data_IF_561628999603
#
_entry.id   IF_561628999603
#
_cell.length_a   1.000
_cell.length_b   1.000
_cell.length_c   1.000
_cell.angle_alpha   90.00
_cell.angle_beta   90.00
_cell.angle_gamma   90.00
#
_symmetry.space_group_name_H-M   'P 1'
#
loop_
_entity.id
_entity.type
_entity.pdbx_description
1 polymer ?
#
# COMPACT_ATOMS: atom_id res chain seq x y z
N UNK A 1 7.54 -25.57 -11.73
CA UNK A 1 7.72 -24.62 -10.87
C UNK A 1 8.68 -24.07 -10.61
N UNK A 2 8.82 -22.73 -10.77
CA UNK A 2 9.96 -21.54 -10.31
C UNK A 2 9.93 -21.21 -9.11
N UNK A 3 10.33 -21.37 -8.18
CA UNK A 3 10.10 -20.92 -6.87
C UNK A 3 10.70 -19.37 -6.92
N UNK A 4 9.26 -18.74 -6.60
CA UNK A 4 9.74 -16.98 -6.90
C UNK A 4 10.09 -16.82 -5.52
N UNK A 5 11.31 -16.12 -4.77
CA UNK A 5 11.87 -15.73 -4.29
C UNK A 5 10.68 -14.92 -2.87
N UNK A 6 10.57 -15.47 -1.78
CA UNK A 6 9.43 -14.99 -0.42
C UNK A 6 9.45 -13.37 -1.12
N UNK A 7 10.34 -13.14 -1.53
CA UNK A 7 10.28 -11.43 -1.43
C UNK A 7 10.58 -10.62 -2.41
N UNK A 8 9.61 -11.27 -3.39
CA UNK A 8 9.56 -10.89 -4.78
C UNK A 8 8.67 -9.68 -4.96
N UNK A 9 9.09 -8.92 -5.46
CA UNK A 9 7.77 -7.53 -5.08
C UNK A 9 7.37 -7.61 -6.21
N UNK A 10 6.51 -8.42 -7.08
CA UNK A 10 5.88 -8.71 -7.91
C UNK A 10 4.68 -9.21 -7.42
N UNK A 11 4.87 -10.10 -6.27
CA UNK A 11 4.25 -10.59 -5.76
C UNK A 11 2.26 -9.88 -5.47
N UNK A 12 1.20 -10.06 -5.01
CA UNK A 12 0.52 -9.61 -4.49
C UNK A 12 0.66 -9.48 -2.91
N UNK A 13 1.05 -9.96 -2.52
CA UNK A 13 1.50 -9.79 -1.04
C UNK A 13 2.81 -9.01 -0.49
N UNK A 14 2.91 -8.34 -1.61
CA UNK A 14 4.44 -7.21 -1.47
C UNK A 14 3.86 -5.47 -1.94
N UNK A 15 2.42 -5.71 -2.35
CA UNK A 15 2.22 -4.72 -3.37
C UNK A 15 0.37 -4.53 -3.00
N UNK A 16 -0.07 -5.59 -2.20
CA UNK A 16 -1.62 -5.05 -1.68
C UNK A 16 -1.22 -4.41 -0.26
N UNK A 17 -1.81 -3.64 0.52
CA UNK A 17 -1.82 -2.56 1.65
C UNK A 17 -1.79 -4.17 2.91
N UNK A 18 -3.09 -4.62 2.56
CA UNK A 18 -3.81 -5.72 4.17
C UNK A 18 -2.85 -7.09 3.97
N UNK A 19 -2.00 -7.42 2.62
CA UNK A 19 -1.04 -8.35 2.44
C UNK A 19 0.23 -8.39 2.94
N UNK A 20 0.62 -6.76 2.87
CA UNK A 20 1.85 -6.51 2.96
C UNK A 20 2.19 -6.71 4.74
N UNK A 21 0.86 -6.38 5.46
CA UNK A 21 0.90 -6.47 7.08
C UNK A 21 1.23 -7.94 7.19
N UNK A 22 0.21 -8.90 6.40
CA UNK A 22 0.75 -10.42 6.70
C UNK A 22 2.23 -11.30 6.52
N UNK A 23 2.21 -10.03 5.18
CA UNK A 23 3.72 -10.44 4.21
C UNK A 23 4.86 -10.14 5.56
N UNK A 24 5.08 -9.21 6.39
CA UNK A 24 5.85 -8.29 6.92
C UNK A 24 5.65 -8.03 8.13
N UNK A 25 5.03 -8.80 8.67
CA UNK A 25 4.58 -8.39 10.21
C UNK A 25 4.19 -7.02 10.78
N UNK A 26 3.77 -6.33 10.24
CA UNK A 26 4.07 -4.53 9.81
C UNK A 26 3.68 -4.20 8.96
N UNK A 27 3.61 -2.77 8.98
CA UNK A 27 3.67 -1.81 7.79
C UNK A 27 4.75 -1.86 6.67
N UNK A 28 4.60 -1.50 5.89
CA UNK A 28 5.15 -1.34 4.71
C UNK A 28 5.27 -0.25 4.20
N UNK A 29 5.27 0.44 3.29
CA UNK A 29 4.68 1.92 2.92
C UNK A 29 3.59 2.70 2.25
N UNK A 30 2.61 1.79 2.35
CA UNK A 30 1.05 2.23 2.04
C UNK A 30 0.67 2.35 3.53
N UNK A 31 0.72 3.65 4.09
CA UNK A 31 0.40 4.09 5.20
C UNK A 31 -1.49 4.26 5.15
N UNK A 32 -2.24 3.01 5.57
CA UNK A 32 -3.43 2.42 5.66
C UNK A 32 -3.82 1.82 7.02
N UNK A 33 -4.56 1.96 7.40
CA UNK A 33 -5.28 1.25 8.92
C UNK A 33 -5.49 -0.02 7.98
N UNK A 34 -5.02 -1.48 8.38
CA UNK A 34 -5.59 -2.46 7.79
C UNK A 34 -6.45 -3.40 8.01
N UNK A 35 -7.33 -3.10 9.72
CA UNK A 35 -8.15 -3.29 10.60
C UNK A 35 -9.30 -2.64 9.46
N UNK A 36 -9.25 -1.27 9.57
CA UNK A 36 -10.68 -0.45 8.79
C UNK A 36 -10.75 -1.04 7.31
N UNK A 37 -9.56 -1.67 6.37
CA UNK A 37 -9.46 -1.44 5.08
C UNK A 37 -9.78 -3.35 4.23
N UNK A 38 -9.42 -4.65 5.58
CA UNK A 38 -9.67 -5.48 5.14
C UNK A 38 -10.74 -5.85 4.44
N UNK A 39 -11.71 -5.57 5.07
CA UNK A 39 -12.70 -6.06 4.00
C UNK A 39 -12.90 -5.90 2.79
N UNK A 40 -12.86 -4.77 2.80
CA UNK A 40 -12.74 -4.03 1.09
C UNK A 40 -11.74 -4.71 0.14
N UNK A 41 -10.15 -4.74 0.87
CA UNK A 41 -9.53 -5.76 0.18
C UNK A 41 -9.73 -6.55 -0.31
N UNK A 42 -10.60 -7.68 0.88
CA UNK A 42 -10.83 -9.08 0.55
C UNK A 42 -11.83 -9.11 -0.57
N UNK A 43 -13.14 -8.81 -0.54
CA UNK A 43 -13.83 -8.46 -1.72
C UNK A 43 -13.53 -8.01 -2.65
N UNK A 44 -12.48 -7.44 -2.95
CA UNK A 44 -12.32 -7.13 -4.26
C UNK A 44 -11.27 -7.76 -4.98
N UNK A 45 -10.49 -8.57 -4.22
CA UNK A 45 -9.98 -10.08 -4.29
C UNK A 45 -10.69 -11.17 -5.09
N UNK A 46 -12.13 -10.84 -4.62
CA UNK A 46 -12.98 -12.15 -4.65
C UNK A 46 -12.77 -13.00 -3.67
N UNK A 47 -12.49 -12.88 -2.55
CA UNK A 47 -11.89 -13.88 -1.68
C UNK A 47 -13.26 -13.98 -0.54
N UNK A 48 -13.80 -15.39 -0.63
CA UNK A 48 -15.29 -15.83 0.07
C UNK A 48 -14.97 -16.24 1.38
N UNK A 49 -13.72 -16.85 1.90
CA UNK A 49 -12.87 -17.60 3.05
C UNK A 49 -11.89 -17.21 3.54
N UNK A 50 -11.39 -16.42 4.70
CA UNK A 50 -10.07 -16.58 5.48
C UNK A 50 -10.29 -17.75 6.10
N UNK A 51 -8.96 -18.33 5.83
CA UNK A 51 -8.65 -19.56 6.96
C UNK A 51 -7.21 -19.24 7.92
N UNK A 52 -7.53 -19.55 9.11
CA UNK A 52 -5.88 -19.38 9.75
C UNK A 52 -5.98 -20.86 10.32
N UNK A 53 -4.67 -20.65 9.67
CA UNK A 53 -4.29 -22.83 10.39
C UNK A 53 -2.85 -22.53 10.90
N UNK A 54 -3.30 -22.91 12.41
CA UNK A 54 -2.24 -22.55 13.70
C UNK A 54 -1.34 -23.72 13.34
N UNK A 55 -0.86 -24.73 12.60
CA UNK A 55 -0.28 -24.93 12.29
C UNK A 55 0.78 -25.07 11.42
N UNK A 56 0.13 -23.76 10.31
CA UNK A 56 1.06 -23.39 9.36
C UNK A 56 1.56 -21.95 9.63
N UNK A 57 1.84 -21.78 10.73
CA UNK A 57 1.55 -20.40 11.70
C UNK A 57 2.17 -20.61 13.23
N UNK A 58 3.90 -21.11 12.89
CA UNK A 58 4.12 -21.71 14.31
C UNK A 58 4.56 -20.33 15.29
N UNK A 59 4.09 -20.95 16.37
CA UNK A 59 3.75 -19.29 17.79
C UNK A 59 4.98 -18.59 17.39
N UNK A 60 5.12 -17.39 18.28
CA UNK A 60 5.65 -15.69 17.97
C UNK A 60 5.14 -14.88 17.87
N UNK A 61 5.96 -14.34 16.91
CA UNK A 61 5.52 -13.24 16.61
C UNK A 61 4.66 -13.68 15.30
N UNK A 62 4.78 -14.39 14.36
CA UNK A 62 3.88 -14.36 12.84
C UNK A 62 2.47 -15.01 13.42
N UNK A 63 2.59 -15.96 14.39
CA UNK A 63 1.57 -16.37 14.40
C UNK A 63 0.56 -14.86 15.65
N UNK A 64 1.04 -14.47 16.58
CA UNK A 64 0.26 -13.37 17.28
C UNK A 64 0.07 -12.07 16.56
N UNK A 65 1.10 -11.33 15.50
CA UNK A 65 0.49 -10.59 14.81
C UNK A 65 -0.74 -10.91 13.72
N UNK A 66 -0.49 -12.02 13.14
CA UNK A 66 -1.70 -12.35 11.98
C UNK A 66 -3.11 -13.01 12.75
N UNK A 67 -3.14 -13.34 13.73
CA UNK A 67 -4.37 -13.44 14.46
C UNK A 67 -4.96 -12.07 15.11
N UNK A 68 -4.30 -11.21 15.88
CA UNK A 68 -4.34 -10.14 16.10
C UNK A 68 -4.93 -9.25 14.91
N UNK A 69 -4.54 -9.40 13.63
CA UNK A 69 -5.20 -8.68 12.55
C UNK A 69 -5.99 -9.20 12.16
N UNK A 70 -6.42 -10.77 11.92
CA UNK A 70 -7.65 -10.99 11.29
C UNK A 70 -8.78 -10.82 12.75
N UNK A 71 -8.61 -11.03 13.81
CA UNK A 71 -9.61 -10.81 14.58
C UNK A 71 -9.94 -9.26 14.55
N UNK A 72 -8.97 -8.09 14.69
CA UNK A 72 -9.34 -6.92 13.93
C UNK A 72 -10.44 -6.67 12.65
N UNK A 73 -9.63 -7.28 11.48
CA UNK A 73 -10.18 -7.01 10.34
C UNK A 73 -11.51 -7.99 10.54
N UNK A 74 -11.84 -9.05 11.30
CA UNK A 74 -13.00 -9.46 11.48
C UNK A 74 -13.92 -9.10 12.20
N UNK A 75 -13.13 -8.22 13.42
CA UNK A 75 -14.67 -7.39 14.46
C UNK A 75 -15.72 -7.54 13.92
N UNK A 76 -16.11 -8.46 15.26
CA UNK A 76 -18.03 -8.45 15.40
C UNK A 76 -18.34 -9.12 14.65
N UNK A 77 -17.37 -10.28 14.17
CA UNK A 77 -18.29 -11.50 12.95
C UNK A 77 -17.82 -12.47 13.36
N UNK A 78 -18.91 -13.63 14.17
CA UNK A 78 -18.29 -14.58 14.59
C UNK A 78 -17.34 -15.43 13.22
N UNK A 79 -16.38 -16.59 13.47
CA UNK A 79 -15.92 -17.03 12.69
C UNK A 79 -17.26 -18.01 12.05
N UNK A 80 -17.14 -18.66 10.56
CA UNK A 80 -17.99 -19.88 10.43
C UNK A 80 -17.60 -21.17 10.81
N UNK A 81 -16.34 -21.66 11.38
CA UNK A 81 -15.93 -22.42 12.05
C UNK A 81 -14.45 -22.12 12.79
N UNK A 82 -14.94 -22.76 14.04
CA UNK A 82 -13.85 -23.07 14.80
C UNK A 82 -13.12 -23.65 15.45
N UNK A 83 -12.06 -24.66 15.49
CA UNK A 83 -11.50 -25.60 16.53
C UNK A 83 -9.99 -24.98 17.50
N UNK A 84 -9.34 -26.01 17.54
CA UNK A 84 -8.15 -25.88 18.54
C UNK A 84 -7.10 -25.38 17.21
N UNK A 85 -7.37 -25.96 15.63
CA UNK A 85 -6.26 -25.83 15.16
C UNK A 85 -6.82 -24.20 13.84
N UNK A 86 -7.82 -24.58 13.34
CA UNK A 86 -8.45 -23.68 12.21
C UNK A 86 -9.78 -22.59 12.91
N UNK A 87 -9.19 -21.43 12.23
CA UNK A 87 -10.53 -20.77 12.53
C UNK A 87 -10.70 -20.17 11.16
N UNK A 88 -12.08 -20.14 10.41
CA UNK A 88 -12.20 -19.82 9.14
C UNK A 88 -13.94 -18.88 9.52
N UNK A 89 -13.17 -17.42 8.70
CA UNK A 89 -14.23 -16.35 8.15
C UNK A 89 -14.18 -16.22 7.21
N UNK A 90 -15.89 -15.94 7.01
CA UNK A 90 -16.33 -15.36 5.81
C UNK A 90 -16.53 -14.14 5.34
N UNK A 91 -15.74 -14.05 4.15
CA UNK A 91 -15.99 -12.78 3.91
C UNK A 91 -17.25 -11.75 3.34
N UNK A 92 -17.98 -10.90 3.46
CA UNK A 92 -19.15 -10.77 3.09
C UNK A 92 -18.78 -9.26 2.86
N UNK A 93 -18.84 -8.87 1.22
CA UNK A 93 -18.67 -7.66 1.24
C UNK A 93 -19.10 -6.12 2.03
N UNK A 94 -18.30 -5.67 2.22
CA UNK A 94 -18.87 -4.52 3.15
C UNK A 94 -19.69 -3.39 2.53
N UNK A 95 -20.71 -2.96 2.76
CA UNK A 95 -21.92 -1.62 2.85
C UNK A 95 -21.19 -0.82 1.53
N UNK A 96 -19.76 0.06 2.84
CA UNK A 96 -18.84 1.08 1.91
C UNK A 96 -17.62 0.43 1.82
N UNK A 97 -17.17 0.27 0.73
CA UNK A 97 -16.17 -0.26 0.17
C UNK A 97 -15.20 1.00 0.10
N UNK A 98 -13.53 1.11 0.76
CA UNK A 98 -13.09 1.95 0.86
C UNK A 98 -12.00 1.79 -0.13
N UNK A 99 -11.32 3.46 0.22
CA UNK A 99 -10.18 3.60 -1.40
C UNK A 99 -8.85 3.17 -0.84
N UNK A 100 -8.40 2.96 -1.65
CA UNK A 100 -6.75 2.50 -1.02
C UNK A 100 -5.53 2.14 -2.11
N UNK A 101 -4.48 2.48 -1.57
CA UNK A 101 -3.25 2.73 -2.76
C UNK A 101 -2.63 1.21 -3.02
N UNK A 102 -2.27 0.56 -4.19
CA UNK A 102 -1.46 -0.82 -4.06
C UNK A 102 0.04 -0.18 -5.19
N UNK A 103 1.08 -1.01 -4.84
CA UNK A 103 2.04 -1.23 -5.45
C UNK A 103 1.63 -1.58 -7.14
N UNK A 104 2.45 -0.35 -8.32
CA UNK A 104 2.78 -1.97 -9.48
C UNK A 104 3.74 -2.89 -9.43
N UNK A 105 3.77 -3.76 -10.44
CA UNK A 105 4.41 -4.47 -9.81
C UNK A 105 6.01 -4.42 -10.37
N UNK A 106 6.41 -3.41 -11.09
CA UNK A 106 7.59 -3.40 -11.57
C UNK A 106 8.65 -2.07 -11.23
N UNK A 107 9.44 -2.12 -10.33
CA UNK A 107 10.74 -0.89 -10.29
C UNK A 107 10.57 -0.55 -8.97
N UNK A 108 9.63 -1.13 -8.23
CA UNK A 108 9.96 -0.98 -7.13
C UNK A 108 11.33 -1.81 -6.13
N UNK A 109 11.39 -1.32 -5.35
CA UNK A 109 13.03 -1.75 -4.76
C UNK A 109 11.80 -2.39 -3.51
N UNK A 110 13.07 -4.28 -2.88
CA UNK A 110 12.67 -4.59 -1.23
C UNK A 110 12.31 -3.54 -0.31
N UNK A 111 11.54 -3.90 0.41
CA UNK A 111 11.27 -2.96 1.85
C UNK A 111 12.13 -3.31 2.30
N UNK A 112 13.23 -2.12 2.64
CA UNK A 112 14.06 -1.81 3.33
C UNK A 112 13.93 -0.76 4.30
N UNK A 113 15.17 -0.81 5.79
CA UNK A 113 15.42 0.17 7.01
C UNK A 113 16.59 0.57 6.68
N UNK A 114 16.36 2.00 6.54
CA UNK A 114 17.23 3.07 6.29
C UNK A 114 18.25 3.26 7.52
N UNK A 115 19.06 2.85 7.96
CA UNK A 115 20.09 2.84 9.63
C UNK A 115 20.13 4.62 9.94
N UNK A 116 20.62 5.47 8.88
CA UNK A 116 20.89 6.79 8.96
C UNK A 116 19.99 7.39 9.44
N UNK A 117 18.38 6.96 9.09
CA UNK A 117 17.74 7.94 10.14
C UNK A 117 16.66 7.44 10.48
N UNK A 118 17.07 6.47 11.57
CA UNK A 118 16.37 5.84 13.14
C UNK A 118 15.61 4.47 12.21
N UNK A 119 16.23 4.27 11.62
CA UNK A 119 15.37 2.61 10.70
C UNK A 119 14.14 2.75 10.13
N UNK A 120 14.20 4.51 9.33
CA UNK A 120 12.67 4.05 8.43
C UNK A 120 12.63 3.39 7.67
N UNK A 121 11.26 2.50 7.39
CA UNK A 121 10.93 1.45 6.58
C UNK A 121 10.60 2.15 5.20
N UNK A 122 11.28 2.16 4.02
CA UNK A 122 11.23 2.08 2.55
C UNK A 122 11.36 1.38 1.52
N UNK A 123 11.00 1.95 0.60
CA UNK A 123 11.46 0.96 -0.56
C UNK A 123 12.14 2.03 -2.17
N UNK A 124 12.72 1.49 -2.32
CA UNK A 124 13.91 2.35 -3.40
C UNK A 124 13.04 2.59 -4.57
N UNK A 125 13.49 3.74 -5.14
CA UNK A 125 12.75 3.92 -6.78
C UNK A 125 14.00 4.41 -7.44
N UNK A 126 13.82 4.88 -8.58
CA UNK A 126 15.07 4.58 -9.53
C UNK A 126 14.72 5.76 -10.96
N UNK A 127 15.23 6.08 -11.90
CA UNK A 127 14.69 6.55 -13.06
C UNK A 127 14.08 5.69 -14.02
N UNK A 128 13.75 4.41 -13.90
CA UNK A 128 12.83 3.07 -13.95
C UNK A 128 11.34 3.73 -13.04
N UNK A 129 10.17 3.82 -13.86
CA UNK A 129 8.88 4.34 -13.49
C UNK A 129 8.42 3.13 -12.04
N UNK A 130 8.22 3.41 -11.32
CA UNK A 130 7.34 2.37 -10.34
C UNK A 130 5.80 3.41 -10.51
N UNK A 131 4.90 2.58 -10.32
CA UNK A 131 3.79 2.50 -10.58
C UNK A 131 2.83 2.56 -9.10
N UNK A 132 1.87 3.36 -8.93
CA UNK A 132 0.64 3.26 -7.61
C UNK A 132 -0.14 3.68 -7.93
N UNK A 133 -1.43 2.57 -7.88
CA UNK A 133 -2.68 2.55 -8.18
C UNK A 133 -3.72 3.09 -7.35
N UNK A 134 -4.39 3.80 -7.27
CA UNK A 134 -5.15 4.53 -6.18
C UNK A 134 -6.69 3.61 -6.49
N UNK A 135 -7.37 2.95 -6.07
CA UNK A 135 -8.40 2.01 -6.21
C UNK A 135 -9.70 3.33 -5.48
N UNK A 136 -10.60 3.20 -6.21
CA UNK A 136 -11.95 4.22 -5.95
C UNK A 136 -11.35 5.89 -5.22
N UNK A 137 -10.33 6.10 -5.61
CA UNK A 137 -9.71 7.64 -5.41
C UNK A 137 -11.24 8.72 -5.57
N UNK A 138 -11.42 9.06 -4.74
CA UNK A 138 -12.33 10.17 -4.63
C UNK A 138 -12.16 11.27 -5.19
N UNK A 139 -12.99 12.42 -5.05
CA UNK A 139 -12.32 13.43 -6.44
C UNK A 139 -12.10 14.57 -5.20
N UNK A 140 -12.25 14.60 -4.17
CA UNK A 140 -11.67 15.51 -3.17
C UNK A 140 -10.85 15.15 -2.08
N UNK A 141 -9.80 13.79 -2.87
CA UNK A 141 -8.94 13.17 -2.12
C UNK A 141 -7.95 13.78 -2.70
N UNK A 142 -6.42 13.57 -1.14
CA UNK A 142 -5.00 13.89 -2.05
C UNK A 142 -4.42 12.64 -1.39
N UNK A 143 -3.51 12.51 -2.06
CA UNK A 143 -1.84 11.66 -1.77
C UNK A 143 -0.71 12.16 -1.48
N UNK A 144 -0.56 11.68 -0.16
CA UNK A 144 0.52 12.47 0.32
C UNK A 144 1.77 11.22 0.23
N UNK A 145 2.92 11.60 -0.48
CA UNK A 145 4.14 10.61 -0.62
C UNK A 145 5.10 11.26 0.22
N UNK A 146 5.51 10.16 1.48
CA UNK A 146 7.26 10.80 2.18
C UNK A 146 8.12 10.19 1.38
N UNK A 147 8.95 11.13 0.77
CA UNK A 147 9.93 10.50 0.02
C UNK A 147 11.72 11.83 0.46
N UNK A 148 12.83 10.72 0.03
CA UNK A 148 13.74 11.44 -0.24
C UNK A 148 14.52 10.87 -0.90
N UNK A 149 15.46 11.54 -1.69
CA UNK A 149 16.73 11.78 -2.95
C UNK A 149 17.89 11.75 -3.17
N UNK A 150 18.48 11.00 -3.34
CA UNK A 150 20.44 11.62 -3.30
C UNK A 150 20.47 12.85 -4.22
N UNK A 151 21.70 13.65 -3.51
CA UNK A 151 21.63 14.45 -3.61
C UNK A 151 21.53 15.68 -5.65
N UNK A 152 21.03 16.09 -5.63
CA UNK A 152 20.83 17.09 -7.04
C UNK A 152 20.05 16.07 -8.50
N UNK A 153 19.14 15.10 -7.40
CA UNK A 153 17.84 13.99 -8.19
C UNK A 153 16.56 14.39 -7.30
N UNK A 154 15.76 14.89 -8.45
CA UNK A 154 14.36 15.25 -8.38
C UNK A 154 13.75 14.01 -8.41
N UNK A 155 12.02 14.35 -8.28
CA UNK A 155 11.36 13.14 -7.97
C UNK A 155 10.39 13.65 -8.70
N UNK A 156 9.87 12.59 -10.28
CA UNK A 156 9.26 12.85 -10.97
C UNK A 156 7.84 12.40 -10.60
N UNK A 157 6.80 12.76 -10.74
CA UNK A 157 5.03 12.25 -10.87
C UNK A 157 4.38 12.26 -11.98
N UNK A 158 4.22 11.68 -12.42
CA UNK A 158 2.88 11.37 -13.73
C UNK A 158 1.76 10.51 -13.19
N UNK A 159 0.65 11.15 -13.82
CA UNK A 159 -0.75 10.47 -13.79
C UNK A 159 -1.06 10.19 -15.27
N UNK A 160 -1.65 8.77 -14.75
CA UNK A 160 -1.70 8.09 -16.37
C UNK A 160 -3.66 9.13 -16.90
N UNK A 161 -4.21 9.66 -16.22
CA UNK A 161 -5.23 10.25 -15.85
C UNK A 161 -5.11 12.06 -16.55
N UNK A 162 -3.89 12.43 -16.08
CA UNK A 162 -3.42 13.85 -16.19
C UNK A 162 -3.24 13.68 -17.79
N UNK A 163 -3.27 14.67 -19.07
CA UNK A 163 -2.79 14.48 -20.37
C UNK A 163 -0.89 15.04 -20.02
N UNK A 164 -0.60 14.34 -19.80
CA UNK A 164 1.15 14.09 -19.84
C UNK A 164 1.82 14.90 -18.86
N UNK A 165 0.73 15.80 -17.92
CA UNK A 165 1.55 16.71 -17.10
C UNK A 165 2.37 15.77 -15.70
N UNK A 166 3.90 15.64 -16.08
CA UNK A 166 4.77 15.62 -14.82
C UNK A 166 5.14 16.42 -13.39
N UNK A 167 4.67 16.37 -13.04
CA UNK A 167 5.01 17.03 -11.50
C UNK A 167 6.04 16.85 -10.99
N UNK A 168 7.27 17.70 -11.09
CA UNK A 168 8.85 17.63 -10.17
C UNK A 168 8.50 18.17 -9.29
N UNK A 169 9.21 17.29 -8.23
CA UNK A 169 9.58 17.96 -7.20
C UNK A 169 11.31 18.03 -6.44
N UNK A 170 11.73 18.58 -5.77
CA UNK A 170 12.98 19.22 -5.61
C UNK A 170 13.56 17.86 -5.44
N UNK A 171 15.06 17.83 -5.78
CA UNK A 171 15.95 16.64 -4.60
C UNK A 171 15.59 16.78 -2.98
N UNK A 172 15.43 16.19 -2.86
CA UNK A 172 15.18 16.00 -1.06
C UNK A 172 16.11 15.18 0.08
N UNK A 173 17.44 15.62 0.50
CA UNK A 173 18.54 14.63 0.90
C UNK A 173 18.17 14.37 2.54
N UNK A 174 16.70 15.26 3.30
CA UNK A 174 16.21 14.44 4.04
C UNK A 174 14.97 14.34 3.83
N UNK A 175 14.00 13.40 4.71
CA UNK A 175 12.28 13.01 4.40
C UNK A 175 11.84 14.20 4.11
N UNK A 176 10.92 14.37 2.92
CA UNK A 176 10.19 14.98 2.99
C UNK A 176 8.54 14.49 2.36
N UNK A 177 7.53 16.01 3.12
CA UNK A 177 6.28 14.87 1.92
C UNK A 177 6.31 15.91 1.64
N UNK A 178 5.32 15.49 0.24
CA UNK A 178 4.54 15.84 -0.82
C UNK A 178 3.54 15.78 -1.04
N UNK A 179 2.39 16.20 -0.99
CA UNK A 179 1.04 16.08 -1.30
C UNK A 179 0.10 16.41 -3.01
N UNK A 180 -0.18 15.54 -3.47
CA UNK A 180 -0.75 15.97 -4.83
C UNK A 180 -1.83 16.67 -4.37
N UNK A 181 -2.32 17.04 -5.39
CA UNK A 181 -3.84 17.65 -5.68
C UNK A 181 -4.32 16.84 -6.37
N UNK A 182 -6.16 16.83 -6.08
CA UNK A 182 -6.98 16.03 -7.24
C UNK A 182 -6.58 16.72 -9.10
N UNK A 183 -6.07 17.98 -8.67
CA UNK A 183 -6.10 18.10 -10.54
C UNK A 183 -4.53 17.86 -10.84
N UNK A 184 -3.77 18.01 -10.22
CA UNK A 184 -2.00 17.21 -10.51
C UNK A 184 -2.44 15.34 -11.06
N UNK A 185 -3.30 14.93 -9.86
CA UNK A 185 -3.40 13.70 -10.13
C UNK A 185 -4.38 12.93 -11.32
N UNK A 186 -5.48 14.57 -12.06
CA UNK A 186 -6.28 14.38 -13.41
C UNK A 186 -7.65 13.79 -12.92
N UNK A 187 -8.08 14.53 -11.46
CA UNK A 187 -9.41 14.20 -10.96
C UNK A 187 -9.98 15.43 -11.66
N UNK A 188 -11.30 15.11 -12.26
CA UNK A 188 -11.66 15.45 -13.57
C UNK A 188 -13.30 15.87 -12.96
N UNK A 189 -13.85 14.56 -12.78
CA UNK A 189 -15.45 14.80 -12.37
C UNK A 189 -16.04 14.06 -10.64
N UNK A 190 -17.22 14.34 -10.36
CA UNK A 190 -17.68 13.64 -9.30
C UNK A 190 -17.67 12.66 -9.47
N UNK A 191 -16.95 12.08 -8.39
CA UNK A 191 -17.38 10.23 -8.44
C UNK A 191 -15.85 9.76 -8.69
N UNK A 192 -16.07 8.23 -7.91
CA UNK A 192 -14.74 7.55 -7.70
C UNK A 192 -14.37 6.91 -8.63
N UNK A 193 -12.74 7.10 -9.27
CA UNK A 193 -11.83 6.50 -9.97
C UNK A 193 -10.86 5.96 -9.63
N UNK A 194 -10.15 5.19 -10.60
CA UNK A 194 -9.36 3.99 -10.24
C UNK A 194 -8.01 5.70 -11.26
N UNK A 195 -7.04 5.80 -10.39
CA UNK A 195 -6.15 6.27 -10.87
C UNK A 195 -4.40 5.80 -10.56
N UNK A 196 -3.71 5.98 -11.87
CA UNK A 196 -2.17 5.25 -11.53
C UNK A 196 -1.74 6.36 -11.72
N UNK A 197 -0.50 6.73 -10.95
CA UNK A 197 0.84 7.45 -10.62
C UNK A 197 1.67 6.57 -11.16
N UNK A 198 2.77 7.07 -12.26
CA UNK A 198 4.06 6.82 -12.13
C UNK A 198 4.74 7.41 -11.29
N UNK A 199 6.02 6.95 -10.09
CA UNK A 199 6.84 7.91 -9.55
C UNK A 199 8.35 7.51 -9.98
N UNK A 200 8.84 7.71 -10.39
CA UNK A 200 10.97 7.99 -10.12
C UNK A 200 11.43 9.06 -10.46
N UNK A 201 12.46 8.69 -10.45
CA UNK A 201 13.35 9.69 -10.00
C UNK A 201 14.25 10.50 -11.65
N UNK A 202 14.89 11.43 -11.49
CA UNK A 202 15.14 12.19 -12.86
C UNK A 202 16.29 11.91 -13.28
N UNK A 203 17.02 10.98 -12.49
CA UNK A 203 18.67 10.08 -12.15
C UNK A 203 18.67 9.73 -10.90
N UNK A 204 20.18 8.94 -10.87
CA UNK A 204 19.98 8.72 -9.39
C UNK A 204 19.37 7.60 -8.95
N UNK A 205 19.15 8.16 -6.96
CA UNK A 205 18.20 6.99 -6.43
C UNK A 205 17.33 7.78 -5.30
N UNK A 206 16.24 7.31 -5.45
CA UNK A 206 15.09 8.06 -4.30
C UNK A 206 14.66 6.99 -3.81
N UNK A 207 14.08 7.23 -2.51
CA UNK A 207 13.16 6.33 -1.74
C UNK A 207 11.97 7.07 -1.47
N UNK A 208 11.08 6.17 -0.98
CA UNK A 208 9.67 6.17 -0.49
C UNK A 208 9.49 5.86 0.69
N UNK A 209 8.94 6.31 2.29
CA UNK A 209 8.80 5.24 3.22
C UNK A 209 7.73 5.23 3.46
N UNK A 210 6.69 6.54 2.46
CA UNK A 210 5.00 6.82 3.19
C UNK A 210 4.21 6.83 1.73
N UNK A 211 3.19 6.44 1.63
CA UNK A 211 2.20 6.84 0.60
C UNK A 211 1.10 6.88 1.06
N UNK A 212 -0.19 7.63 1.76
CA UNK A 212 -1.45 7.89 2.62
C UNK A 212 -2.09 8.90 1.33
N UNK A 213 -3.43 8.23 1.51
CA UNK A 213 -4.77 8.93 1.06
C UNK A 213 -5.00 9.77 2.41
N UNK A 214 -5.16 11.41 1.94
CA UNK A 214 -5.68 11.97 2.81
C UNK A 214 -7.12 11.91 2.16
N UNK A 215 -8.28 12.35 2.79
CA UNK A 215 -9.37 13.59 2.27
C UNK A 215 -9.46 14.62 2.78
N UNK A 216 -9.75 15.43 2.03
CA UNK A 216 -10.26 16.69 2.54
C UNK A 216 -10.68 16.73 3.95
N UNK A 217 -10.76 17.16 5.17
CA UNK A 217 -11.56 17.33 6.21
C UNK A 217 -12.91 17.87 5.18
N UNK A 218 -14.09 16.85 5.84
CA UNK A 218 -15.61 17.97 5.72
C UNK A 218 -15.83 18.89 6.52
N UNK A 219 -15.67 20.52 5.89
CA UNK A 219 -15.62 21.24 6.91
C UNK A 219 -17.17 21.67 7.31
#
# INVERSE_FOLDING_TARGET
>A
VAYISRDDPRTLTERMPVLQHFRHLGPDILAVDPAALGMSVLADLGVETVVLDRYKMPGGLERTYTEELAQAIFAGQPPLFEDERITVYGVEPPADTLAYPVLGPLNWGPLTRIPEDGAVAARRISARPAEVTVVRMPADAHLRLRYRTTPGTSLLIASDASTGATVTRPPAADWTDVVLSPEEMGLHSDGEQTVTLTVQTDGGDGWIAEIELQRSAAN
#
